data_IF_777768919819
#
_entry.id   IF_777768919819
#
_cell.length_a   1.000
_cell.length_b   1.000
_cell.length_c   1.000
_cell.angle_alpha   90.00
_cell.angle_beta   90.00
_cell.angle_gamma   90.00
#
_symmetry.space_group_name_H-M   'P 1'
#
loop_
_entity.id
_entity.type
_entity.pdbx_description
1 polymer ?
#
# COMPACT_ATOMS: atom_id res chain seq x y z
N UNK A 1 -61.42 13.32 -29.70
CA UNK A 1 -62.20 13.41 -28.31
C UNK A 1 -61.49 13.09 -26.95
N UNK A 2 -61.54 13.50 -26.09
CA UNK A 2 -61.10 13.87 -24.86
C UNK A 2 -59.43 13.48 -24.23
N UNK A 3 -59.19 14.73 -24.06
CA UNK A 3 -57.51 14.57 -23.14
C UNK A 3 -58.09 14.41 -21.97
N UNK A 4 -57.67 13.45 -21.67
CA UNK A 4 -57.88 13.11 -19.63
C UNK A 4 -56.54 13.66 -19.03
N UNK A 5 -56.22 14.66 -18.75
CA UNK A 5 -54.83 14.94 -17.72
C UNK A 5 -54.97 14.15 -16.41
N UNK A 6 -54.32 13.71 -15.92
CA UNK A 6 -54.12 13.01 -14.73
C UNK A 6 -53.13 13.88 -13.61
N UNK A 7 -53.88 14.92 -13.50
CA UNK A 7 -53.69 15.86 -11.84
C UNK A 7 -53.09 15.12 -10.61
N UNK A 8 -51.68 15.02 -10.56
CA UNK A 8 -51.37 14.37 -9.10
C UNK A 8 -51.36 15.64 -8.08
N UNK A 9 -52.46 15.88 -7.50
CA UNK A 9 -52.20 16.46 -6.17
C UNK A 9 -52.04 16.39 -4.98
N UNK A 10 -50.49 16.47 -4.62
CA UNK A 10 -50.15 16.36 -3.29
C UNK A 10 -50.59 17.44 -2.19
N UNK A 11 -51.60 17.02 -1.52
CA UNK A 11 -51.46 17.99 -0.08
C UNK A 11 -50.75 17.27 0.57
N UNK A 12 -49.94 18.18 1.55
CA UNK A 12 -49.04 18.02 2.26
C UNK A 12 -49.57 18.26 3.75
N UNK A 13 -49.86 17.53 4.75
CA UNK A 13 -50.54 18.27 5.70
C UNK A 13 -49.44 17.58 7.36
N UNK A 14 -48.65 18.61 7.49
CA UNK A 14 -47.37 18.54 8.69
C UNK A 14 -48.50 18.39 9.97
N UNK A 15 -48.22 17.28 10.69
CA UNK A 15 -48.27 17.24 12.11
C UNK A 15 -47.58 15.45 12.65
N UNK A 16 -46.67 15.46 13.70
CA UNK A 16 -46.02 14.37 14.28
C UNK A 16 -46.36 13.78 14.36
N UNK A 17 -45.52 12.52 14.15
CA UNK A 17 -45.33 10.72 13.92
C UNK A 17 -46.03 10.41 13.28
N UNK A 18 -45.54 9.38 12.44
CA UNK A 18 -45.82 8.06 10.88
C UNK A 18 -46.75 9.28 9.56
N UNK A 19 -45.66 8.93 8.96
CA UNK A 19 -46.00 9.24 7.71
C UNK A 19 -46.45 7.50 6.76
N UNK A 20 -47.81 7.68 7.11
CA UNK A 20 -48.41 6.26 5.67
C UNK A 20 -48.92 6.92 4.67
N UNK A 21 -48.37 6.97 3.31
CA UNK A 21 -48.78 7.59 2.30
C UNK A 21 -49.80 5.91 2.02
N UNK A 22 -50.91 6.86 1.84
CA UNK A 22 -52.35 6.07 1.28
C UNK A 22 -52.27 6.16 -0.27
N UNK A 23 -51.82 5.29 -0.75
CA UNK A 23 -52.13 5.32 -2.72
C UNK A 23 -53.47 4.73 -2.85
N UNK A 24 -54.42 5.41 -2.92
CA UNK A 24 -55.64 4.48 -3.72
C UNK A 24 -55.17 4.67 -5.16
N UNK A 25 -55.12 2.94 -5.25
CA UNK A 25 -55.11 2.83 -6.64
C UNK A 25 -56.27 1.86 -7.26
N UNK A 26 -56.98 2.94 -8.03
CA UNK A 26 -57.75 2.33 -8.64
C UNK A 26 -57.73 1.73 -9.96
N UNK A 27 -58.15 0.38 -10.30
CA UNK A 27 -58.33 -0.54 -10.77
C UNK A 27 -57.10 -0.30 -12.40
N UNK A 28 -55.97 -1.16 -11.85
CA UNK A 28 -55.05 -1.08 -13.25
C UNK A 28 -55.58 -2.25 -14.00
N UNK A 29 -55.98 -2.40 -15.14
CA UNK A 29 -55.95 -3.13 -16.20
C UNK A 29 -54.65 -3.66 -16.44
N UNK A 30 -54.99 -5.30 -16.30
CA UNK A 30 -53.57 -6.36 -16.44
C UNK A 30 -53.18 -5.90 -17.72
N UNK A 31 -53.30 -5.27 -18.88
CA UNK A 31 -52.26 -4.63 -19.61
C UNK A 31 -51.59 -3.20 -19.22
N UNK A 32 -51.92 -2.56 -18.32
CA UNK A 32 -51.18 -1.54 -17.55
C UNK A 32 -50.09 -1.90 -16.76
N UNK A 33 -50.30 -3.05 -15.96
CA UNK A 33 -49.31 -3.52 -14.92
C UNK A 33 -47.80 -4.16 -16.15
N UNK A 34 -48.38 -4.87 -16.74
CA UNK A 34 -47.47 -5.93 -17.98
C UNK A 34 -46.51 -4.51 -18.64
N UNK A 35 -47.15 -3.43 -18.81
CA UNK A 35 -46.23 -2.39 -19.65
C UNK A 35 -45.47 -1.63 -18.63
N UNK A 36 -45.64 -1.06 -17.71
CA UNK A 36 -45.28 -0.62 -16.08
C UNK A 36 -44.51 -1.64 -15.73
N UNK A 37 -44.45 -2.61 -15.94
CA UNK A 37 -43.42 -3.95 -15.91
C UNK A 37 -42.49 -4.15 -16.73
N UNK A 38 -42.69 -3.75 -17.98
CA UNK A 38 -42.04 -4.07 -19.13
C UNK A 38 -41.13 -2.76 -19.14
N UNK A 39 -41.51 -1.25 -19.10
CA UNK A 39 -40.86 -0.04 -18.97
C UNK A 39 -39.78 -0.23 -17.79
N UNK A 40 -40.03 -0.74 -16.32
CA UNK A 40 -39.43 -1.08 -15.25
C UNK A 40 -37.69 -1.84 -15.46
N UNK A 41 -38.34 -3.34 -15.99
CA UNK A 41 -37.14 -3.95 -16.68
C UNK A 41 -36.28 -3.89 -17.88
N UNK A 42 -36.96 -3.22 -18.50
CA UNK A 42 -35.87 -2.54 -19.82
C UNK A 42 -35.45 -1.30 -19.13
N UNK A 43 -35.65 -0.48 -17.93
CA UNK A 43 -34.76 0.70 -17.52
C UNK A 43 -33.73 -0.17 -16.93
N UNK A 44 -33.69 -1.04 -15.85
CA UNK A 44 -32.88 -2.30 -15.36
C UNK A 44 -31.94 -2.49 -16.18
N UNK A 45 -32.82 -3.37 -17.27
CA UNK A 45 -31.60 -3.47 -17.99
C UNK A 45 -30.83 -2.58 -19.09
N UNK A 46 -31.08 -1.61 -19.31
CA UNK A 46 -30.35 -0.33 -19.92
C UNK A 46 -29.17 0.13 -18.79
N UNK A 47 -29.89 0.24 -17.81
CA UNK A 47 -28.75 0.39 -16.61
C UNK A 47 -27.71 -0.45 -15.69
N UNK A 48 -28.36 -1.70 -16.42
CA UNK A 48 -27.18 -2.42 -16.31
C UNK A 48 -26.05 -3.01 -17.30
N UNK A 49 -26.63 -2.72 -18.31
CA UNK A 49 -26.20 -2.97 -19.60
C UNK A 49 -25.15 -1.27 -19.39
N UNK A 50 -25.42 -0.40 -18.68
CA UNK A 50 -24.40 0.84 -18.93
C UNK A 50 -23.66 0.60 -18.31
N UNK A 51 -23.38 -0.23 -17.03
CA UNK A 51 -23.10 -0.48 -16.34
C UNK A 51 -21.48 -1.40 -16.67
N UNK A 52 -22.46 -2.12 -17.36
CA UNK A 52 -21.32 -3.84 -18.26
C UNK A 52 -20.88 -3.26 -19.25
N UNK A 53 -20.99 -1.95 -20.27
CA UNK A 53 -20.26 -1.41 -21.04
C UNK A 53 -19.28 -0.10 -20.93
N UNK A 54 -19.81 0.41 -19.28
CA UNK A 54 -18.14 0.97 -18.94
C UNK A 54 -17.34 0.13 -18.31
N UNK A 55 -17.57 -0.90 -18.47
CA UNK A 55 -16.38 -1.82 -18.09
C UNK A 55 -15.33 -2.27 -18.90
N UNK A 56 -15.50 -2.08 -19.87
CA UNK A 56 -15.05 -2.78 -22.00
C UNK A 56 -14.43 -1.33 -22.08
N UNK A 57 -13.99 -0.47 -22.21
CA UNK A 57 -13.15 0.23 -22.12
C UNK A 57 -11.43 -0.27 -21.89
N UNK A 58 -10.62 -0.91 -22.69
CA UNK A 58 -9.50 -1.27 -22.81
C UNK A 58 -8.59 0.09 -22.32
N UNK A 59 -8.87 0.50 -21.26
CA UNK A 59 -7.65 1.58 -20.84
C UNK A 59 -6.46 0.55 -20.70
N UNK A 60 -5.34 0.51 -21.45
CA UNK A 60 -3.92 -0.27 -20.62
C UNK A 60 -4.00 0.09 -19.41
N UNK A 61 -3.99 -1.03 -18.83
CA UNK A 61 -3.88 -0.33 -16.98
C UNK A 61 -2.04 -0.88 -17.19
N UNK A 62 -2.01 0.39 -16.42
CA UNK A 62 -0.32 0.69 -16.04
C UNK A 62 -0.05 -0.46 -14.68
N UNK A 63 0.93 -1.41 -15.10
CA UNK A 63 1.16 -2.26 -13.99
C UNK A 63 2.60 -1.71 -13.89
N UNK A 64 3.02 -2.08 -12.19
CA UNK A 64 4.29 -2.58 -11.77
C UNK A 64 4.22 -3.55 -11.71
N UNK A 65 5.75 -3.62 -11.59
CA UNK A 65 6.29 -5.07 -12.09
C UNK A 65 7.79 -4.89 -11.17
N UNK A 66 8.27 -5.94 -10.12
CA UNK A 66 9.31 -6.04 -9.82
C UNK A 66 10.26 -7.20 -10.25
N UNK A 67 11.31 -7.13 -11.13
CA UNK A 67 12.35 -8.24 -10.99
C UNK A 67 13.33 -8.49 -10.27
N UNK A 68 13.44 -9.42 -9.25
CA UNK A 68 14.30 -9.90 -8.83
C UNK A 68 15.22 -11.22 -8.99
N UNK A 69 16.52 -11.28 -8.95
CA UNK A 69 17.51 -11.44 -9.24
C UNK A 69 18.25 -12.51 -8.03
N UNK A 70 18.36 -13.48 -8.16
CA UNK A 70 19.98 -13.51 -7.10
C UNK A 70 21.25 -12.85 -7.59
N UNK A 71 21.96 -12.49 -6.74
CA UNK A 71 23.20 -12.17 -6.12
C UNK A 71 24.13 -13.38 -6.98
N UNK A 72 24.78 -13.82 -7.61
CA UNK A 72 25.67 -15.11 -7.10
C UNK A 72 26.73 -14.73 -6.14
N UNK A 73 27.71 -15.82 -5.90
CA UNK A 73 27.78 -17.04 -6.34
C UNK A 73 28.33 -17.78 -4.72
N UNK A 74 27.69 -17.75 -3.48
CA UNK A 74 27.62 -18.19 -2.15
C UNK A 74 26.89 -19.29 -1.80
N UNK A 75 27.16 -19.97 -0.92
CA UNK A 75 26.20 -21.45 -1.19
C UNK A 75 24.64 -20.90 -0.67
N UNK A 76 23.82 -22.11 -1.35
CA UNK A 76 22.52 -22.17 -0.86
C UNK A 76 22.07 -21.87 0.52
N UNK A 77 22.43 -21.12 1.55
CA UNK A 77 22.23 -21.29 2.44
C UNK A 77 22.27 -19.57 3.26
N UNK A 78 22.32 -18.93 2.31
CA UNK A 78 22.76 -17.12 2.52
C UNK A 78 22.16 -16.31 1.10
N UNK A 79 20.73 -16.42 0.90
CA UNK A 79 19.83 -15.90 -0.36
C UNK A 79 20.51 -14.40 -0.17
N UNK A 80 20.69 -13.47 -1.57
CA UNK A 80 20.72 -12.44 -1.19
C UNK A 80 19.95 -12.12 -2.89
N UNK A 81 18.82 -11.24 -3.04
CA UNK A 81 18.60 -10.85 -3.97
C UNK A 81 18.44 -9.50 -4.63
N UNK A 82 18.43 -8.93 -5.70
CA UNK A 82 18.37 -7.65 -6.17
C UNK A 82 17.26 -7.47 -6.88
N UNK A 83 16.31 -6.41 -6.56
CA UNK A 83 15.33 -6.34 -7.01
C UNK A 83 14.90 -4.62 -7.82
N UNK A 84 14.61 -4.71 -9.05
CA UNK A 84 14.02 -3.53 -9.82
C UNK A 84 12.76 -3.45 -10.11
N UNK A 85 12.53 -2.10 -9.72
CA UNK A 85 11.01 -1.26 -10.07
C UNK A 85 10.70 -1.14 -11.66
N UNK A 86 9.61 -1.32 -11.93
CA UNK A 86 9.28 -1.27 -13.44
C UNK A 86 8.36 -1.01 -13.72
N UNK A 87 7.69 -0.30 -14.86
CA UNK A 87 6.43 0.02 -15.30
C UNK A 87 6.01 -0.88 -16.80
N UNK A 88 4.75 -1.44 -16.87
CA UNK A 88 4.51 -2.22 -17.92
C UNK A 88 3.29 -2.03 -18.43
N UNK A 89 2.95 -1.22 -19.63
CA UNK A 89 1.41 -1.10 -20.05
C UNK A 89 1.43 -2.85 -20.33
N UNK A 90 -0.35 -3.10 -20.60
CA UNK A 90 -0.75 -4.05 -20.92
C UNK A 90 -0.47 -4.55 -22.69
N UNK A 91 0.07 -5.74 -22.66
CA UNK A 91 0.29 -5.87 -24.18
C UNK A 91 1.89 -5.22 -24.60
N UNK A 92 1.97 -4.41 -24.20
CA UNK A 92 3.88 -4.36 -24.18
C UNK A 92 4.49 -4.68 -23.98
N UNK A 93 6.51 -5.27 -24.76
CA UNK A 93 7.05 -5.63 -24.33
C UNK A 93 8.27 -4.64 -23.51
N UNK A 94 8.19 -3.30 -23.66
CA UNK A 94 9.05 -2.39 -23.05
C UNK A 94 8.75 -2.01 -21.66
N UNK A 95 9.41 -2.44 -21.05
CA UNK A 95 9.62 -2.00 -19.19
C UNK A 95 10.40 -0.85 -19.20
N UNK A 96 9.62 0.05 -18.56
CA UNK A 96 9.97 1.43 -17.98
C UNK A 96 10.78 1.45 -16.45
N UNK A 97 11.98 1.81 -16.37
CA UNK A 97 12.61 1.47 -14.95
C UNK A 97 11.44 2.82 -14.22
N UNK A 98 11.01 2.58 -12.72
CA UNK A 98 10.66 3.59 -12.09
C UNK A 98 11.61 4.32 -11.11
N UNK A 99 11.95 5.59 -10.85
CA UNK A 99 12.58 5.88 -10.69
C UNK A 99 12.09 6.43 -8.60
N UNK A 100 13.40 6.32 -8.07
CA UNK A 100 12.92 6.82 -6.31
C UNK A 100 12.12 7.48 -5.91
N UNK A 101 12.32 8.66 -6.71
CA UNK A 101 11.28 9.58 -6.88
C UNK A 101 10.03 9.44 -6.97
N UNK A 102 9.57 8.83 -8.01
CA UNK A 102 8.24 8.62 -8.15
C UNK A 102 7.95 7.38 -7.39
N UNK A 103 8.75 6.42 -7.15
CA UNK A 103 8.28 4.88 -6.12
C UNK A 103 7.98 5.90 -4.74
N UNK A 104 8.45 7.09 -4.33
CA UNK A 104 8.35 7.19 -2.97
C UNK A 104 6.73 8.14 -3.13
N UNK A 105 6.56 8.62 -4.48
CA UNK A 105 5.37 9.44 -4.75
C UNK A 105 3.67 7.86 -4.64
N UNK A 106 4.40 7.09 -5.38
CA UNK A 106 3.80 6.11 -5.56
C UNK A 106 2.85 5.26 -4.02
N UNK A 107 4.06 4.86 -3.25
CA UNK A 107 3.79 4.73 -1.91
C UNK A 107 2.89 5.37 -1.00
N UNK A 108 2.73 7.01 -1.45
CA UNK A 108 2.26 7.48 -0.73
C UNK A 108 0.76 7.86 -1.52
N UNK A 109 0.56 7.84 -2.83
CA UNK A 109 -0.95 7.59 -3.23
C UNK A 109 -2.11 6.75 -3.11
N UNK A 110 -3.02 7.06 -3.06
CA UNK A 110 -4.35 6.30 -3.17
C UNK A 110 -4.17 5.38 -4.13
N UNK A 111 -3.36 5.41 -4.95
CA UNK A 111 -2.79 3.99 -6.14
C UNK A 111 -2.05 2.65 -5.33
N UNK A 112 -2.59 1.81 -4.98
CA UNK A 112 -2.57 0.52 -4.28
C UNK A 112 -1.82 -0.08 -4.87
N UNK A 113 -1.46 -0.28 -6.17
CA UNK A 113 -1.29 -1.54 -7.05
C UNK A 113 0.14 -1.55 -6.63
N UNK A 114 0.95 -0.40 -6.68
CA UNK A 114 2.62 -0.52 -6.53
C UNK A 114 3.08 -0.88 -5.24
N UNK A 115 2.25 -0.20 -4.26
CA UNK A 115 2.81 -0.84 -3.03
C UNK A 115 2.54 -2.29 -2.76
N UNK A 116 1.30 -2.75 -3.43
CA UNK A 116 1.15 -4.28 -3.35
C UNK A 116 2.06 -4.80 -4.50
N UNK A 117 2.41 -4.47 -5.43
CA UNK A 117 3.73 -5.04 -6.00
C UNK A 117 4.66 -5.17 -5.18
N UNK A 118 5.13 -4.16 -4.54
CA UNK A 118 6.41 -4.20 -3.38
C UNK A 118 6.14 -5.29 -2.86
N UNK A 119 5.02 -5.10 -2.24
CA UNK A 119 4.64 -5.91 -0.68
C UNK A 119 4.90 -7.43 -0.93
N UNK A 120 4.11 -7.91 -2.48
CA UNK A 120 4.00 -9.28 -3.20
C UNK A 120 5.63 -9.06 -3.30
N UNK A 121 6.25 -8.84 -4.29
CA UNK A 121 7.94 -8.83 -4.39
C UNK A 121 8.50 -9.25 -3.24
N UNK A 122 8.61 -9.10 -1.41
CA UNK A 122 8.90 -9.23 -0.64
C UNK A 122 8.62 -9.89 0.03
N UNK A 123 7.33 -10.35 -0.03
CA UNK A 123 6.74 -11.71 0.58
C UNK A 123 6.67 -13.07 0.26
N UNK A 124 7.02 -12.93 -1.40
CA UNK A 124 7.21 -13.85 -1.97
C UNK A 124 8.42 -14.54 -2.15
N UNK A 125 9.19 -14.17 -1.92
CA UNK A 125 10.61 -14.60 -1.93
C UNK A 125 10.86 -15.72 -0.74
N UNK A 126 11.75 -16.82 -1.05
CA UNK A 126 11.97 -17.96 0.02
C UNK A 126 13.12 -17.85 1.46
N UNK A 127 12.76 -16.13 1.70
CA UNK A 127 13.46 -15.80 2.45
C UNK A 127 12.42 -16.35 4.13
N UNK A 128 13.31 -16.67 4.86
CA UNK A 128 12.72 -16.98 6.04
C UNK A 128 12.06 -15.18 6.96
N UNK A 129 13.54 -14.49 6.98
CA UNK A 129 13.81 -13.64 7.45
C UNK A 129 14.27 -12.79 6.83
N UNK A 130 14.65 -10.96 6.54
CA UNK A 130 15.50 -10.68 5.67
C UNK A 130 16.05 -9.41 5.87
N UNK A 131 17.13 -8.51 5.82
CA UNK A 131 17.42 -6.97 5.69
C UNK A 131 16.79 -6.57 3.71
N UNK A 132 16.30 -5.69 4.64
CA UNK A 132 16.02 -4.57 2.91
C UNK A 132 17.08 -3.12 3.37
N UNK A 133 17.68 -3.34 1.74
CA UNK A 133 18.39 -1.71 1.52
C UNK A 133 18.39 -1.44 0.33
N UNK A 134 18.34 0.01 -0.14
CA UNK A 134 17.89 0.79 -1.09
C UNK A 134 19.11 1.72 -1.20
N UNK A 135 19.29 1.70 -2.94
CA UNK A 135 20.65 2.69 -3.06
C UNK A 135 20.50 4.01 -1.64
N UNK A 136 21.05 4.93 -1.73
CA UNK A 136 21.34 5.99 -1.08
C UNK A 136 21.13 7.45 -2.01
N UNK A 137 20.02 7.90 -1.59
CA UNK A 137 19.58 9.34 -2.99
C UNK A 137 19.56 10.41 -1.82
N UNK A 138 20.24 11.67 -2.79
CA UNK A 138 19.88 13.44 -2.57
C UNK A 138 18.65 13.52 -3.35
N UNK A 139 18.45 14.46 -2.67
CA UNK A 139 16.98 14.94 -3.33
C UNK A 139 17.16 15.22 -4.65
N UNK A 140 17.80 15.47 -5.18
CA UNK A 140 18.34 15.97 -6.81
C UNK A 140 18.54 14.28 -7.29
N UNK A 141 19.43 13.51 -6.86
CA UNK A 141 19.18 11.88 -7.12
C UNK A 141 18.41 11.23 -7.18
N UNK A 142 17.64 11.44 -6.58
CA UNK A 142 16.29 10.64 -6.15
C UNK A 142 15.29 10.64 -7.59
N UNK A 143 15.35 11.37 -8.25
CA UNK A 143 14.54 12.29 -9.75
C UNK A 143 15.22 10.88 -10.95
N UNK A 144 16.65 10.64 -10.67
CA UNK A 144 17.25 9.74 -12.01
C UNK A 144 17.33 8.13 -11.83
N UNK A 145 17.78 8.06 -10.07
CA UNK A 145 18.43 7.12 -9.27
C UNK A 145 16.98 5.97 -9.42
N UNK A 146 17.21 4.75 -10.46
CA UNK A 146 16.13 3.68 -10.00
C UNK A 146 15.95 3.21 -8.50
N UNK A 147 14.67 2.75 -8.70
CA UNK A 147 14.00 2.52 -7.11
C UNK A 147 14.16 0.81 -7.55
N UNK A 148 15.61 0.38 -6.73
CA UNK A 148 16.02 -0.83 -7.10
C UNK A 148 15.70 -1.20 -5.17
N UNK A 149 16.17 -2.22 -4.59
CA UNK A 149 16.25 -2.38 -3.78
C UNK A 149 16.98 -4.12 -3.38
N UNK A 150 17.85 -4.41 -2.53
CA UNK A 150 18.33 -5.08 -1.77
C UNK A 150 17.94 -6.35 -1.09
N UNK A 151 17.61 -7.32 -0.40
CA UNK A 151 17.34 -8.37 0.35
C UNK A 151 18.69 -8.72 0.74
N UNK A 152 19.14 -9.58 2.09
CA UNK A 152 19.58 -10.54 2.44
C UNK A 152 18.92 -11.09 3.63
N UNK A 153 19.57 -12.86 3.55
CA UNK A 153 18.78 -13.41 4.29
C UNK A 153 19.11 -13.10 5.70
N UNK A 154 18.44 -13.55 6.78
CA UNK A 154 18.73 -13.09 7.91
C UNK A 154 18.96 -14.35 9.04
N UNK A 155 19.49 -15.23 9.10
CA UNK A 155 19.21 -16.48 9.95
C UNK A 155 18.75 -16.10 11.52
N UNK A 156 20.05 -15.15 12.14
CA UNK A 156 19.80 -14.57 13.62
C UNK A 156 18.39 -14.73 13.44
N UNK A 157 17.44 -14.15 12.98
CA UNK A 157 16.16 -13.20 12.66
C UNK A 157 15.08 -14.30 12.75
N UNK A 158 15.09 -15.39 12.84
CA UNK A 158 14.50 -16.53 12.16
C UNK A 158 13.62 -17.17 13.44
N UNK A 159 14.03 -17.27 14.17
CA UNK A 159 13.42 -17.43 15.98
C UNK A 159 13.88 -16.24 16.80
N UNK A 160 13.69 -15.14 16.28
CA UNK A 160 14.22 -13.76 17.40
C UNK A 160 12.51 -13.75 17.81
N UNK A 161 12.44 -13.32 19.19
CA UNK A 161 11.44 -12.88 20.20
C UNK A 161 10.80 -11.71 19.91
N UNK A 162 9.95 -11.11 19.47
CA UNK A 162 9.64 -9.20 19.42
C UNK A 162 9.84 -8.97 20.80
N UNK A 163 10.79 -7.64 20.68
CA UNK A 163 11.20 -6.95 21.78
C UNK A 163 10.58 -5.78 21.86
N UNK A 164 9.08 -6.10 22.59
CA UNK A 164 7.99 -4.92 22.25
C UNK A 164 8.10 -3.60 23.35
N UNK A 165 9.54 -4.11 23.96
CA UNK A 165 9.71 -2.53 25.08
C UNK A 165 10.81 -1.83 24.59
N UNK A 166 11.49 -2.22 23.31
CA UNK A 166 12.74 -1.65 22.65
C UNK A 166 12.50 -0.05 22.34
N UNK A 167 11.26 0.45 21.80
CA UNK A 167 10.82 1.64 21.67
C UNK A 167 9.49 1.72 22.46
N UNK A 168 9.26 1.34 23.46
CA UNK A 168 8.35 1.42 24.54
C UNK A 168 7.57 3.28 24.41
N UNK A 169 8.80 4.10 25.10
CA UNK A 169 8.25 5.57 25.11
C UNK A 169 8.20 6.09 23.51
N UNK A 170 8.55 5.98 23.01
CA UNK A 170 8.15 6.14 21.12
C UNK A 170 7.02 5.77 21.06
N UNK A 171 6.63 4.72 21.16
CA UNK A 171 5.01 4.07 21.35
C UNK A 171 4.18 4.08 22.12
N UNK A 172 4.26 4.40 23.00
CA UNK A 172 3.18 4.92 23.93
C UNK A 172 2.38 6.45 23.76
N UNK A 173 2.66 7.16 22.81
CA UNK A 173 2.47 8.31 22.67
C UNK A 173 1.30 7.62 22.08
N UNK A 174 0.10 7.95 22.72
CA UNK A 174 -1.71 8.52 22.38
C UNK A 174 -1.97 8.86 20.44
N UNK A 175 -0.72 9.51 19.99
CA UNK A 175 -0.87 9.70 18.37
C UNK A 175 -0.27 8.82 17.88
N UNK A 176 0.72 7.58 18.43
CA UNK A 176 0.71 6.50 17.14
C UNK A 176 -0.62 5.85 16.21
N UNK A 177 -0.67 6.52 15.44
CA UNK A 177 -1.70 5.69 14.29
C UNK A 177 -1.02 4.82 13.41
N UNK A 178 -0.82 3.65 14.48
CA UNK A 178 -0.12 2.09 13.80
C UNK A 178 1.21 1.81 13.68
N UNK A 179 1.85 3.27 13.19
CA UNK A 179 3.25 3.57 12.96
C UNK A 179 4.25 4.77 13.61
N UNK A 180 5.31 4.97 14.58
CA UNK A 180 5.85 5.66 14.69
C UNK A 180 7.02 6.53 14.22
N UNK A 181 7.50 7.67 14.20
CA UNK A 181 8.79 7.95 13.09
C UNK A 181 9.28 8.80 14.43
N UNK A 182 10.49 8.49 15.00
CA UNK A 182 11.09 8.91 15.69
C UNK A 182 13.01 8.44 15.42
N UNK A 183 13.72 9.84 16.07
CA UNK A 183 15.09 9.52 16.24
C UNK A 183 15.59 8.01 16.62
N UNK A 184 16.33 7.53 16.47
CA UNK A 184 17.67 6.70 17.34
C UNK A 184 17.79 6.92 18.74
N UNK A 185 18.69 6.51 19.38
CA UNK A 185 18.95 6.44 21.16
C UNK A 185 20.18 7.85 20.18
N UNK A 186 21.28 7.42 19.39
CA UNK A 186 22.35 8.05 19.24
C UNK A 186 21.72 9.69 18.03
N UNK A 187 20.49 9.86 17.49
CA UNK A 187 19.95 10.84 16.95
C UNK A 187 20.94 11.00 15.18
N UNK A 188 21.63 10.10 15.16
CA UNK A 188 21.96 9.83 13.90
C UNK A 188 21.56 9.03 12.42
N UNK A 189 20.17 8.28 12.97
CA UNK A 189 19.45 7.98 12.30
C UNK A 189 17.48 8.10 12.58
N UNK A 190 17.04 8.46 11.91
CA UNK A 190 15.30 8.59 11.59
C UNK A 190 14.96 6.93 11.97
N UNK A 191 14.53 6.67 12.49
CA UNK A 191 13.34 5.34 12.57
C UNK A 191 12.21 5.15 12.52
N UNK A 192 11.62 4.27 11.14
CA UNK A 192 9.97 4.48 11.28
C UNK A 192 9.57 2.48 11.95
N UNK A 193 8.86 2.45 12.77
CA UNK A 193 8.54 1.74 13.39
C UNK A 193 7.08 1.08 13.77
N UNK A 194 6.42 0.30 13.55
CA UNK A 194 5.20 -0.58 14.06
C UNK A 194 4.81 -0.22 15.02
N UNK A 195 3.94 0.28 15.80
CA UNK A 195 2.91 0.18 17.50
C UNK A 195 2.78 -0.97 17.30
N UNK A 196 3.05 -1.50 18.66
CA UNK A 196 2.65 -2.80 19.23
C UNK A 196 0.63 -2.53 19.00
N UNK A 197 0.16 -3.45 18.62
CA UNK A 197 -1.33 -3.78 18.98
C UNK A 197 -1.73 -3.81 20.18
N UNK A 198 -3.41 -2.91 20.60
CA UNK A 198 -3.50 -3.62 21.96
C UNK A 198 -3.84 -5.24 21.88
N UNK A 199 -4.46 -5.42 20.64
CA UNK A 199 -5.21 -6.82 20.55
C UNK A 199 -4.00 -7.64 20.47
N UNK A 200 -2.98 -7.62 20.28
CA UNK A 200 -1.70 -8.33 19.41
C UNK A 200 -0.56 -7.86 19.62
N UNK A 201 -0.53 -7.34 21.00
CA UNK A 201 1.16 -6.87 20.99
C UNK A 201 2.58 -7.48 20.34
N UNK A 202 2.40 -8.53 19.89
CA UNK A 202 3.63 -9.43 19.52
C UNK A 202 3.68 -8.98 17.81
N UNK A 203 2.93 -8.49 17.13
CA UNK A 203 1.58 -8.36 15.50
C UNK A 203 2.96 -8.91 14.80
N UNK A 204 3.56 -10.01 15.05
CA UNK A 204 4.97 -10.53 13.89
C UNK A 204 5.80 -9.91 13.43
N UNK A 205 5.86 -8.37 14.39
CA UNK A 205 6.55 -7.03 14.15
C UNK A 205 8.44 -7.54 14.51
N UNK A 206 8.67 -8.56 14.38
CA UNK A 206 10.21 -8.93 14.89
C UNK A 206 11.03 -8.41 13.57
N UNK A 207 10.22 -8.36 12.24
CA UNK A 207 11.17 -8.50 11.06
C UNK A 207 10.26 -7.98 9.75
N UNK A 208 11.28 -7.28 8.59
CA UNK A 208 10.17 -7.05 7.79
C UNK A 208 9.71 -7.53 6.91
N UNK A 209 9.90 -8.91 6.59
CA UNK A 209 9.26 -9.46 5.72
C UNK A 209 7.60 -10.95 6.68
N UNK A 210 8.48 -11.17 7.99
CA UNK A 210 6.92 -11.61 8.65
C UNK A 210 5.90 -10.46 9.13
N UNK A 211 6.52 -9.34 9.68
CA UNK A 211 5.41 -8.26 9.75
C UNK A 211 4.87 -8.67 8.37
N UNK A 212 5.44 -7.96 6.97
CA UNK A 212 4.73 -7.76 5.81
C UNK A 212 4.01 -9.01 5.37
N UNK A 213 4.31 -10.49 5.91
CA UNK A 213 3.31 -11.13 5.42
C UNK A 213 1.97 -11.65 6.51
N UNK A 214 1.84 -11.10 7.57
CA UNK A 214 1.05 -11.33 8.56
C UNK A 214 0.22 -10.21 9.12
N UNK A 215 0.71 -8.91 8.74
CA UNK A 215 -0.16 -7.75 9.20
C UNK A 215 -1.04 -7.18 8.34
N UNK A 216 -0.95 -7.57 7.55
CA UNK A 216 -2.17 -7.41 6.66
C UNK A 216 -2.47 -6.02 5.17
N UNK A 217 -3.09 -6.22 4.33
CA UNK A 217 -2.56 -4.85 3.36
C UNK A 217 -2.97 -3.83 3.61
N UNK A 218 -3.38 -3.29 4.61
CA UNK A 218 -3.79 -1.78 4.94
C UNK A 218 -2.83 -1.53 6.02
N UNK A 219 -2.15 -2.25 7.14
CA UNK A 219 -0.95 -2.29 7.49
C UNK A 219 0.27 -2.03 6.96
N UNK A 220 0.55 -3.19 5.56
CA UNK A 220 1.72 -2.79 4.49
C UNK A 220 1.57 -1.88 4.21
N UNK A 221 0.52 -1.48 3.58
CA UNK A 221 0.39 0.36 2.97
C UNK A 221 1.30 0.87 3.67
N UNK A 222 0.50 1.16 4.78
CA UNK A 222 0.67 2.60 5.73
C UNK A 222 1.86 2.61 6.17
N UNK A 223 3.33 1.29 6.30
CA UNK A 223 4.14 0.81 6.54
C UNK A 223 4.81 1.77 5.09
N UNK A 224 4.86 1.31 4.14
CA UNK A 224 5.74 1.99 2.75
C UNK A 224 5.42 3.41 2.53
N UNK A 225 3.78 3.77 3.02
CA UNK A 225 3.26 5.50 2.91
C UNK A 225 3.34 6.22 3.97
N UNK A 226 4.12 5.51 5.21
CA UNK A 226 5.29 6.12 6.63
C UNK A 226 6.20 6.47 6.29
N UNK A 227 7.32 5.09 5.63
CA UNK A 227 8.41 5.29 4.99
C UNK A 227 8.79 6.47 4.11
N UNK A 228 7.77 6.54 2.76
CA UNK A 228 7.98 7.26 1.87
C UNK A 228 7.81 8.84 2.29
N UNK A 229 6.89 9.14 3.54
CA UNK A 229 6.72 10.54 4.20
C UNK A 229 8.15 10.78 4.14
N UNK A 230 8.60 9.85 5.64
CA UNK A 230 9.64 9.94 6.61
C UNK A 230 11.03 10.34 5.11
N UNK A 231 11.08 9.41 4.48
CA UNK A 231 12.26 10.07 3.43
C UNK A 231 12.16 11.21 2.27
N UNK A 232 11.01 11.83 2.19
CA UNK A 232 10.76 13.00 1.58
C UNK A 232 11.03 13.91 2.48
N UNK A 233 10.56 13.83 3.71
CA UNK A 233 11.18 15.09 4.46
C UNK A 233 12.38 15.36 4.84
N UNK A 234 13.38 13.63 4.47
CA UNK A 234 14.89 13.83 4.87
C UNK A 234 15.65 14.21 3.82
N UNK A 235 15.47 13.98 2.34
CA UNK A 235 15.81 14.40 1.21
C UNK A 235 16.84 15.90 1.14
N UNK A 236 17.96 15.44 1.35
CA UNK A 236 18.50 17.01 1.20
C UNK A 236 19.97 16.76 0.06
N UNK A 237 20.72 17.77 -0.09
CA UNK A 237 21.91 17.61 -0.86
C UNK A 237 23.03 16.87 -0.25
N UNK A 238 22.86 15.94 0.82
CA UNK A 238 23.22 14.89 1.99
C UNK A 238 22.92 13.48 1.42
N UNK A 239 23.67 12.54 0.50
CA UNK A 239 22.80 11.51 0.70
C UNK A 239 22.01 10.50 2.27
N UNK A 240 20.62 9.83 1.49
CA UNK A 240 19.93 9.43 2.40
C UNK A 240 19.76 7.49 2.16
N UNK A 241 20.27 7.25 3.49
CA UNK A 241 20.59 5.64 3.40
C UNK A 241 18.94 5.00 4.17
N UNK A 242 18.28 4.22 2.93
CA UNK A 242 17.20 3.59 3.82
C UNK A 242 17.39 1.69 3.24
N UNK A 243 17.21 1.35 5.19
CA UNK A 243 17.59 0.31 5.29
C UNK A 243 16.34 -0.66 6.38
N UNK A 244 17.06 -1.68 6.70
CA UNK A 244 16.37 -2.60 8.10
C UNK A 244 17.48 -2.97 8.26
N UNK A 245 17.73 -2.66 9.92
CA UNK A 245 18.66 -3.84 10.36
C UNK A 245 18.03 -4.33 12.03
N UNK A 246 17.63 -5.50 11.90
CA UNK A 246 17.14 -6.33 12.86
C UNK A 246 18.03 -6.82 13.84
N UNK A 247 19.27 -6.94 14.03
CA UNK A 247 20.02 -7.98 14.83
C UNK A 247 20.50 -7.21 15.91
N UNK A 248 19.95 -6.07 16.53
CA UNK A 248 19.97 -5.37 17.93
C UNK A 248 18.95 -5.14 18.62
N UNK A 249 17.94 -4.85 17.67
CA UNK A 249 16.48 -5.04 18.22
C UNK A 249 15.49 -5.20 17.30
N UNK A 250 15.20 -6.65 17.99
CA UNK A 250 13.94 -7.84 17.30
C UNK A 250 12.71 -7.25 16.74
N UNK A 251 13.03 -5.79 16.71
CA UNK A 251 11.80 -5.01 16.25
C UNK A 251 11.57 -4.30 14.83
N UNK A 252 10.93 -4.41 14.71
CA UNK A 252 10.69 -3.86 13.31
C UNK A 252 10.92 -2.52 13.39
N UNK A 253 12.10 -1.72 12.24
CA UNK A 253 12.54 -0.40 11.70
C UNK A 253 13.21 -0.22 10.81
N UNK A 254 12.55 0.55 9.93
CA UNK A 254 13.30 1.15 8.89
C UNK A 254 14.09 2.16 9.27
N UNK A 255 15.59 1.90 9.04
CA UNK A 255 16.15 3.13 9.44
C UNK A 255 16.57 3.90 7.93
N UNK A 256 16.34 5.04 8.65
CA UNK A 256 16.86 6.36 7.82
C UNK A 256 17.96 6.84 8.25
N UNK A 257 19.26 5.96 7.85
CA UNK A 257 20.22 6.74 8.06
C UNK A 257 21.49 7.99 7.06
N UNK A 258 21.88 8.83 8.19
CA UNK A 258 23.00 9.65 7.48
C UNK A 258 24.58 9.11 6.66
N UNK A 259 24.66 7.67 7.13
CA UNK A 259 25.65 7.07 6.72
C UNK A 259 25.57 5.40 6.92
N UNK A 260 25.68 4.86 5.78
CA UNK A 260 25.65 3.36 5.31
C UNK A 260 26.30 2.21 6.77
N UNK A 261 25.68 2.58 8.00
CA UNK A 261 26.25 1.93 8.98
C UNK A 261 25.94 0.49 8.66
N UNK A 262 24.85 -0.29 8.13
CA UNK A 262 24.27 -0.74 8.52
C UNK A 262 23.90 -1.76 6.96
N UNK A 263 25.16 -1.51 5.58
CA UNK A 263 24.39 -1.82 4.67
C UNK A 263 25.75 -2.85 4.47
N UNK A 264 24.98 -4.13 3.95
CA UNK A 264 25.92 -5.38 3.59
C UNK A 264 25.88 -5.35 2.15
N UNK A 265 25.47 -4.82 1.68
CA UNK A 265 25.99 -4.32 0.02
C UNK A 265 26.47 -3.48 -0.68
N UNK A 266 27.95 -3.84 -0.77
CA UNK A 266 29.02 -2.89 -0.89
C UNK A 266 28.31 -1.96 -1.61
N UNK A 267 27.76 -2.08 -2.87
CA UNK A 267 27.70 -0.85 -4.04
C UNK A 267 26.50 0.30 -3.52
N UNK A 268 25.64 -0.01 -2.55
CA UNK A 268 24.96 1.13 -1.77
C UNK A 268 25.94 1.70 -0.56
N UNK A 269 27.64 1.34 -0.28
CA UNK A 269 28.47 2.18 0.58
C UNK A 269 28.32 3.39 -0.01
N UNK A 270 28.76 3.12 -0.85
CA UNK A 270 29.32 4.82 -1.56
C UNK A 270 28.34 5.34 -1.90
N UNK A 271 28.53 6.79 -2.36
CA UNK A 271 27.26 7.90 -2.89
C UNK A 271 28.44 8.56 -4.01
N UNK A 272 29.15 8.53 -4.75
CA UNK A 272 29.88 9.36 -5.76
C UNK A 272 28.94 9.74 -6.63
#
# INVERSE_FOLDING_TARGET
LIASLVCVRVTCVCSCHLCACHIHMMYTHPQALALALLVFLLAVFVTYSKSSYMSSSSSSSLRYEFSCSPLQSISASQGSFLCYATTATDGANNKTPVTFARALHLMQSSSVQFVDALTRALTDMPLEAMLFETPPVTRTSAEYTNFEFVVHDAPPLYDATPDTSAFFPQHADKACDGFAVFPNLGKDATLVSPCPSADNPDDDAVHLVKYLRNAGAHNARKLWSTVAQAVQRQLSEKPLWVSTNGYGVSWLHVRLDSSPKYYSYRPYRNFD
#
